data_IF_268280996522
#
_entry.id   IF_268280996522
#
_cell.length_a   1.000
_cell.length_b   1.000
_cell.length_c   1.000
_cell.angle_alpha   90.00
_cell.angle_beta   90.00
_cell.angle_gamma   90.00
#
_symmetry.space_group_name_H-M   'P 1'
#
loop_
_entity.id
_entity.type
_entity.pdbx_description
1 polymer ?
#
# COMPACT_ATOMS: atom_id res chain seq x y z
N UNK A 1 -1.03 -2.64 -3.56
CA UNK A 1 -0.57 -2.65 -1.99
C UNK A 1 -0.43 -3.52 -1.64
N UNK A 2 0.76 -4.16 -0.54
CA UNK A 2 1.09 -5.19 -0.45
C UNK A 2 0.75 -5.77 1.12
N UNK A 3 0.91 -6.91 1.80
CA UNK A 3 0.84 -7.15 2.72
C UNK A 3 2.38 -7.46 3.44
N UNK A 4 2.01 -6.57 4.48
CA UNK A 4 4.16 -6.35 5.08
C UNK A 4 4.17 -6.24 6.43
N UNK A 5 4.83 -7.00 7.05
CA UNK A 5 5.56 -6.86 8.79
C UNK A 5 7.01 -6.39 8.69
N UNK A 6 7.64 -6.41 9.71
CA UNK A 6 9.00 -6.38 10.23
C UNK A 6 9.68 -7.86 9.87
N UNK A 7 11.26 -7.63 9.54
CA UNK A 7 12.19 -8.45 9.14
C UNK A 7 11.69 -9.59 10.16
N UNK A 8 11.15 -9.37 11.81
CA UNK A 8 11.30 -10.48 12.61
C UNK A 8 9.65 -11.37 12.45
N UNK A 9 8.80 -11.06 11.51
CA UNK A 9 7.54 -11.66 11.80
C UNK A 9 7.87 -13.16 10.81
N UNK A 10 7.75 -14.16 11.93
CA UNK A 10 7.72 -15.10 11.22
C UNK A 10 6.76 -15.86 10.21
N UNK A 11 7.02 -15.64 8.86
CA UNK A 11 6.29 -16.28 7.79
C UNK A 11 6.95 -17.78 7.62
N UNK A 12 6.28 -18.48 7.98
CA UNK A 12 6.25 -20.14 7.78
C UNK A 12 5.22 -19.98 7.03
N UNK A 13 5.75 -20.61 5.31
CA UNK A 13 4.85 -21.40 3.88
C UNK A 13 3.96 -21.94 4.18
N UNK A 14 3.56 -22.52 5.56
CA UNK A 14 2.39 -23.43 5.60
C UNK A 14 1.48 -22.43 6.60
N UNK A 15 1.58 -21.75 6.78
CA UNK A 15 0.39 -20.84 7.54
C UNK A 15 -0.28 -20.29 6.68
N UNK A 16 -1.76 -20.25 6.75
CA UNK A 16 -2.64 -20.24 6.26
C UNK A 16 -2.77 -18.48 6.47
N UNK A 17 -2.92 -17.89 5.36
CA UNK A 17 -3.13 -15.95 5.40
C UNK A 17 -4.90 -15.71 6.26
N UNK A 18 -5.60 -16.87 6.49
CA UNK A 18 -6.51 -16.58 7.33
C UNK A 18 -6.55 -16.42 8.76
N UNK A 19 -4.98 -17.50 9.04
CA UNK A 19 -4.67 -18.04 10.10
C UNK A 19 -3.91 -16.51 10.88
N UNK A 20 -3.05 -16.07 9.84
CA UNK A 20 -1.90 -15.31 10.31
C UNK A 20 -2.85 -13.86 10.48
N UNK A 21 -3.45 -13.36 9.35
CA UNK A 21 -4.70 -12.05 9.82
C UNK A 21 -5.18 -11.64 10.76
N UNK A 22 -5.59 -13.48 11.33
CA UNK A 22 -6.03 -13.39 12.51
C UNK A 22 -5.55 -13.50 14.02
N UNK A 23 -4.66 -13.82 13.87
CA UNK A 23 -3.75 -14.42 14.56
C UNK A 23 -2.87 -12.79 15.33
N UNK A 24 -2.55 -12.38 14.00
CA UNK A 24 -1.23 -10.58 14.49
C UNK A 24 -2.17 -9.81 14.02
N UNK A 25 -2.21 -9.21 14.84
CA UNK A 25 -2.85 -8.23 15.10
C UNK A 25 -2.55 -6.82 13.84
N UNK A 26 -3.76 -6.41 13.16
CA UNK A 26 -3.35 -5.41 11.98
C UNK A 26 -3.36 -4.19 12.34
N UNK A 27 -2.62 -3.06 11.47
CA UNK A 27 -2.52 -1.55 11.54
C UNK A 27 -3.24 -1.19 10.78
N UNK A 28 -4.38 -0.23 10.80
CA UNK A 28 -5.34 0.50 10.10
C UNK A 28 -4.68 2.01 9.50
N UNK A 29 -5.18 2.15 8.51
CA UNK A 29 -5.09 3.91 8.04
C UNK A 29 -6.65 4.29 9.13
N UNK A 30 -6.63 5.58 8.94
CA UNK A 30 -7.58 6.37 9.67
C UNK A 30 -8.96 6.23 8.65
N UNK A 31 -10.07 6.20 9.20
CA UNK A 31 -11.28 6.28 8.27
C UNK A 31 -11.18 7.45 7.14
N UNK A 32 -11.86 7.23 6.08
CA UNK A 32 -11.46 6.95 4.93
C UNK A 32 -10.42 7.09 4.16
N UNK A 33 -9.32 6.64 4.33
CA UNK A 33 -8.58 6.40 3.64
C UNK A 33 -8.43 5.08 2.57
N UNK A 34 -7.88 5.47 1.21
CA UNK A 34 -8.51 5.12 0.18
C UNK A 34 -7.43 3.46 0.33
N UNK A 35 -6.44 3.17 1.51
CA UNK A 35 -5.59 2.20 1.60
C UNK A 35 -6.62 1.51 2.54
N UNK A 36 -7.04 2.11 3.72
CA UNK A 36 -7.62 1.45 4.39
C UNK A 36 -9.08 1.12 3.54
N UNK A 37 -9.75 1.51 2.75
CA UNK A 37 -11.20 1.26 2.21
C UNK A 37 -10.86 -0.05 1.55
N UNK A 38 -9.35 0.03 0.31
CA UNK A 38 -9.20 -1.09 -0.20
C UNK A 38 -8.63 -2.37 1.01
N UNK A 39 -7.61 -2.37 1.89
CA UNK A 39 -7.80 -3.19 2.64
C UNK A 39 -8.88 -4.21 3.66
N UNK A 40 -9.65 -3.18 3.86
CA UNK A 40 -11.02 -3.87 4.49
C UNK A 40 -12.19 -4.66 3.20
N UNK A 41 -12.30 -4.16 2.37
CA UNK A 41 -12.73 -4.47 1.14
C UNK A 41 -11.98 -6.06 0.80
N UNK A 42 -10.78 -6.02 0.74
CA UNK A 42 -9.72 -7.88 0.68
C UNK A 42 -10.61 -8.47 1.78
N UNK A 43 -10.17 -7.94 3.45
CA UNK A 43 -10.82 -8.91 4.33
C UNK A 43 -11.94 -9.25 4.21
N UNK A 44 -12.86 -8.32 3.56
CA UNK A 44 -14.16 -8.87 3.35
C UNK A 44 -14.27 -9.70 2.45
N UNK A 45 -13.74 -9.48 1.36
CA UNK A 45 -13.62 -10.64 0.04
C UNK A 45 -13.43 -11.73 0.58
N UNK A 46 -12.60 -12.10 1.56
CA UNK A 46 -12.08 -13.14 1.77
C UNK A 46 -12.73 -13.72 2.84
N UNK A 47 -13.69 -13.06 3.58
CA UNK A 47 -14.34 -13.59 4.87
C UNK A 47 -12.91 -13.52 6.24
N UNK A 48 -12.29 -12.99 6.13
CA UNK A 48 -11.37 -12.37 6.94
C UNK A 48 -11.28 -11.78 8.46
N UNK A 49 -11.69 -12.27 9.38
CA UNK A 49 -12.32 -10.94 10.25
C UNK A 49 -10.64 -11.21 10.98
N UNK A 50 -10.02 -9.99 11.06
CA UNK A 50 -9.02 -9.29 11.24
C UNK A 50 -8.84 -8.62 12.34
N UNK A 51 -8.10 -8.44 13.55
CA UNK A 51 -8.34 -7.72 15.16
C UNK A 51 -7.19 -6.65 14.35
N UNK A 52 -8.04 -5.47 14.59
CA UNK A 52 -6.93 -4.33 14.76
C UNK A 52 -6.59 -3.89 15.73
N UNK A 53 -5.41 -2.99 16.09
CA UNK A 53 -4.76 -3.05 17.30
C UNK A 53 -4.36 -1.43 17.61
N UNK A 54 -4.23 -0.44 16.16
CA UNK A 54 -3.74 0.57 15.96
C UNK A 54 -4.51 1.21 15.22
N UNK A 55 -5.05 2.58 14.41
CA UNK A 55 -5.35 3.13 14.23
C UNK A 55 -4.57 4.72 13.90
N UNK A 56 -3.89 4.90 12.33
CA UNK A 56 -2.67 5.71 12.47
C UNK A 56 -2.95 6.40 11.19
N UNK A 57 -2.66 8.82 11.23
CA UNK A 57 -3.36 9.28 10.29
C UNK A 57 -2.33 9.14 8.77
N UNK A 58 -1.26 8.61 8.88
CA UNK A 58 -0.50 8.29 7.81
C UNK A 58 0.90 7.34 7.49
N UNK A 59 0.96 6.92 6.00
CA UNK A 59 1.35 5.72 5.71
C UNK A 59 2.70 5.63 6.86
N UNK A 60 3.19 6.94 6.54
CA UNK A 60 4.87 6.68 7.64
C UNK A 60 4.74 6.16 8.84
N UNK A 61 3.45 7.11 9.34
CA UNK A 61 2.97 5.96 11.37
C UNK A 61 2.67 4.83 11.17
N UNK A 62 1.66 4.48 9.88
CA UNK A 62 1.74 2.73 9.61
C UNK A 62 3.34 2.37 9.52
N UNK A 63 4.02 2.78 8.79
CA UNK A 63 5.30 2.11 8.70
C UNK A 63 5.92 1.60 9.69
N UNK A 64 6.25 2.90 10.41
CA UNK A 64 7.41 3.01 11.60
C UNK A 64 6.71 2.12 12.90
N UNK A 65 5.66 1.87 12.93
CA UNK A 65 4.37 0.65 13.50
C UNK A 65 4.73 -0.60 13.01
N UNK A 66 4.94 -0.67 11.76
CA UNK A 66 5.38 -2.55 11.61
C UNK A 66 6.86 -2.46 11.88
N UNK A 67 7.47 -1.22 11.34
CA UNK A 67 9.16 -1.61 11.73
C UNK A 67 9.53 -1.70 13.14
N UNK A 68 8.18 -1.29 13.71
CA UNK A 68 8.42 -1.73 15.66
C UNK A 68 7.81 -3.05 15.98
N UNK A 69 7.36 -3.82 15.13
CA UNK A 69 6.56 -5.25 15.44
C UNK A 69 5.47 -4.69 15.86
N UNK A 70 4.72 -4.41 16.15
CA UNK A 70 3.56 -3.73 16.73
C UNK A 70 2.32 -4.54 15.65
N UNK A 71 2.39 -5.13 14.96
CA UNK A 71 1.78 -5.63 14.02
C UNK A 71 1.98 -5.79 12.46
N UNK A 72 0.89 -6.13 11.71
CA UNK A 72 0.84 -6.18 9.61
C UNK A 72 -0.17 -5.02 9.53
N UNK A 73 0.57 -4.81 8.17
CA UNK A 73 -0.24 -4.01 7.72
C UNK A 73 -0.30 -3.44 5.99
N UNK A 74 -1.48 -3.53 5.33
CA UNK A 74 -1.70 -3.67 3.97
C UNK A 74 -1.22 -2.15 3.71
N UNK A 75 -0.19 -1.86 2.77
CA UNK A 75 0.64 -0.59 2.38
C UNK A 75 1.16 -0.19 0.94
N UNK A 76 0.75 0.68 0.69
CA UNK A 76 1.39 0.64 -0.80
C UNK A 76 3.35 0.67 -1.20
N UNK A 77 3.35 0.00 -1.63
CA UNK A 77 5.01 -0.25 -2.27
C UNK A 77 5.63 1.31 -2.43
N UNK A 78 5.41 2.13 -3.12
CA UNK A 78 5.78 3.12 -3.43
C UNK A 78 6.72 3.65 -2.14
N UNK A 79 5.81 3.84 -0.95
CA UNK A 79 6.65 4.28 0.28
C UNK A 79 7.74 3.64 0.90
N UNK A 80 8.07 2.30 0.38
CA UNK A 80 8.55 1.16 1.02
C UNK A 80 10.08 0.82 0.87
N UNK A 81 10.36 1.82 -0.51
CA UNK A 81 11.61 1.50 -1.33
C UNK A 81 12.74 1.31 -0.07
N UNK A 82 13.47 1.96 0.82
CA UNK A 82 14.08 2.02 1.80
C UNK A 82 14.54 0.92 2.78
N UNK A 83 13.12 0.84 3.21
CA UNK A 83 12.93 -0.06 4.56
C UNK A 83 12.53 -1.63 3.60
N UNK A 84 12.57 -1.79 2.70
CA UNK A 84 12.93 -2.97 1.91
C UNK A 84 14.10 -3.16 1.07
N UNK A 85 14.63 -2.19 0.74
CA UNK A 85 16.57 -2.17 0.88
C UNK A 85 17.66 -2.35 1.81
N UNK A 86 16.78 -2.24 3.04
CA UNK A 86 17.55 -2.00 4.50
C UNK A 86 16.62 -3.34 5.13
N UNK A 87 15.98 -4.16 4.50
CA UNK A 87 15.16 -5.43 5.23
C UNK A 87 14.59 -4.94 6.55
N UNK A 88 14.17 -3.85 6.87
CA UNK A 88 14.06 -3.53 7.90
C UNK A 88 11.76 -4.31 7.59
N UNK A 89 11.44 -4.03 6.56
CA UNK A 89 10.28 -4.45 6.33
C UNK A 89 10.45 -5.24 5.25
N UNK A 90 9.48 -6.46 5.45
CA UNK A 90 9.07 -7.34 4.53
C UNK A 90 8.08 -7.59 3.88
N UNK A 91 7.70 -8.05 2.47
CA UNK A 91 6.78 -8.07 2.13
C UNK A 91 6.14 -9.87 2.18
N UNK A 92 5.39 -10.17 2.39
CA UNK A 92 4.50 -11.39 3.22
C UNK A 92 3.56 -11.41 2.32
N UNK A 93 3.79 -13.00 1.34
CA UNK A 93 3.27 -13.36 0.11
C UNK A 93 1.63 -13.84 0.54
N UNK A 94 0.75 -13.58 0.31
CA UNK A 94 -0.58 -13.66 0.22
C UNK A 94 -1.67 -13.62 -1.14
N UNK A 95 -2.53 -14.82 -1.51
CA UNK A 95 -3.44 -15.23 -2.66
C UNK A 95 -4.39 -14.73 -2.55
N UNK A 96 -4.25 -13.53 -3.84
CA UNK A 96 -5.15 -12.03 -3.89
C UNK A 96 -4.82 -10.74 -3.48
N UNK A 97 -3.02 -10.82 -3.37
CA UNK A 97 -2.34 -9.20 -3.04
C UNK A 97 -1.21 -9.50 -4.08
N UNK A 98 -0.56 -8.09 -4.44
CA UNK A 98 -0.85 -6.89 -3.79
C UNK A 98 -2.65 -6.89 -4.50
N UNK A 99 -2.62 -6.01 -4.16
CA UNK A 99 -4.27 -4.96 -4.65
C UNK A 99 -3.39 -3.75 -5.44
N UNK A 100 -3.77 -3.73 -6.76
CA UNK A 100 -3.79 -3.09 -7.90
C UNK A 100 -4.72 -1.83 -7.52
N UNK A 101 -4.16 -0.39 -7.69
CA UNK A 101 -4.62 0.85 -7.73
C UNK A 101 -4.02 1.68 -8.57
N UNK A 102 -4.79 2.31 -9.27
CA UNK A 102 -4.32 3.05 -10.18
C UNK A 102 -4.62 4.80 -9.65
N UNK A 103 -3.44 5.21 -9.75
CA UNK A 103 -3.76 7.20 -9.60
C UNK A 103 -4.79 7.82 -11.24
N UNK A 104 -5.06 8.69 -11.14
CA UNK A 104 -6.11 9.33 -11.98
C UNK A 104 -6.08 10.94 -11.53
N UNK A 105 -5.83 11.52 -12.51
CA UNK A 105 -6.25 13.19 -12.89
C UNK A 105 -7.22 12.98 -13.14
N UNK A 106 -8.24 13.97 -12.13
CA UNK A 106 -9.83 14.25 -12.67
C UNK A 106 -9.76 15.34 -12.90
N UNK A 107 -10.94 15.73 -13.49
CA UNK A 107 -11.26 17.47 -13.48
C UNK A 107 -13.11 17.28 -13.58
N UNK A 108 -13.78 18.45 -13.76
CA UNK A 108 -15.17 18.47 -13.92
C UNK A 108 -15.45 18.70 -15.28
N UNK A 109 -16.25 18.17 -16.00
CA UNK A 109 -16.59 17.71 -17.44
C UNK A 109 -17.21 19.19 -17.96
N UNK A 110 -16.62 19.35 -18.87
CA UNK A 110 -16.86 21.32 -19.45
C UNK A 110 -16.18 22.09 -19.18
N UNK A 111 -15.42 21.80 -17.80
CA UNK A 111 -14.68 23.06 -17.13
C UNK A 111 -13.19 23.58 -17.97
N UNK A 112 -12.93 24.46 -18.58
CA UNK A 112 -11.88 24.75 -18.87
C UNK A 112 -10.62 24.19 -18.01
N UNK A 113 -9.63 24.00 -17.90
CA UNK A 113 -8.41 24.11 -17.55
C UNK A 113 -7.75 25.12 -17.46
N UNK A 114 -7.25 25.86 -16.30
CA UNK A 114 -6.03 27.40 -16.27
C UNK A 114 -4.93 26.77 -16.94
N UNK A 115 -4.30 27.44 -17.70
CA UNK A 115 -2.86 27.61 -18.00
C UNK A 115 -2.20 26.93 -17.43
N UNK A 116 -1.89 26.92 -16.41
CA UNK A 116 -1.03 25.78 -15.46
C UNK A 116 -1.42 24.64 -15.41
N UNK A 117 -2.65 24.44 -15.08
CA UNK A 117 -3.22 23.09 -15.40
C UNK A 117 -3.25 22.24 -16.70
N UNK A 118 -3.04 22.90 -17.61
CA UNK A 118 -2.82 22.74 -19.11
C UNK A 118 -1.56 22.46 -19.17
N UNK A 119 -0.55 23.06 -18.77
CA UNK A 119 0.68 22.82 -18.89
C UNK A 119 1.19 21.79 -17.61
N UNK A 120 0.73 21.78 -16.78
CA UNK A 120 0.90 20.02 -16.27
C UNK A 120 0.14 18.84 -16.62
N UNK A 121 -1.22 19.35 -17.14
CA UNK A 121 -1.40 17.68 -17.98
C UNK A 121 -0.65 16.92 -18.74
N UNK A 122 -0.11 18.73 -19.78
CA UNK A 122 0.84 17.84 -21.00
C UNK A 122 1.87 17.14 -20.27
N UNK A 123 2.59 17.94 -19.59
CA UNK A 123 3.85 17.66 -18.74
C UNK A 123 3.46 16.15 -18.44
N UNK A 124 2.66 15.79 -17.86
CA UNK A 124 2.43 14.28 -16.71
C UNK A 124 2.29 13.48 -18.38
N UNK A 125 1.43 13.89 -19.48
CA UNK A 125 0.81 13.10 -20.55
C UNK A 125 1.93 12.81 -20.93
N UNK A 126 2.92 14.09 -21.74
CA UNK A 126 4.21 13.23 -22.14
C UNK A 126 5.50 12.49 -21.85
N UNK A 127 5.52 12.74 -20.02
CA UNK A 127 6.57 12.47 -19.43
C UNK A 127 6.40 11.07 -18.49
N UNK A 128 5.33 10.63 -18.39
CA UNK A 128 4.68 9.56 -17.60
C UNK A 128 5.57 8.31 -17.90
N UNK A 129 5.70 8.07 -18.80
CA UNK A 129 6.67 6.68 -19.38
C UNK A 129 8.06 6.76 -19.24
N UNK A 130 8.47 8.48 -19.26
CA UNK A 130 10.03 8.70 -18.82
C UNK A 130 9.85 8.89 -17.14
N UNK A 131 9.17 9.06 -16.31
CA UNK A 131 9.11 9.48 -14.82
C UNK A 131 8.63 7.53 -14.37
N UNK A 132 7.83 6.78 -14.91
CA UNK A 132 7.87 5.13 -14.20
C UNK A 132 8.96 4.77 -14.63
N UNK A 133 9.85 4.49 -15.89
CA UNK A 133 11.10 3.83 -15.68
C UNK A 133 12.19 4.36 -14.99
N UNK A 134 12.47 5.51 -15.01
CA UNK A 134 12.98 6.38 -14.14
C UNK A 134 13.08 6.33 -12.69
N UNK A 135 12.10 6.43 -12.08
CA UNK A 135 11.61 6.43 -10.83
C UNK A 135 11.10 4.94 -9.71
N UNK A 136 10.47 4.24 -10.66
CA UNK A 136 9.44 3.16 -9.95
C UNK A 136 9.42 2.04 -11.16
N UNK A 137 10.48 1.81 -11.97
CA UNK A 137 10.76 0.57 -12.20
C UNK A 137 11.18 -0.45 -11.64
N UNK A 138 11.63 -0.33 -10.08
CA UNK A 138 12.21 -1.23 -9.09
C UNK A 138 11.16 -1.80 -8.53
N UNK A 139 9.92 -1.38 -8.92
CA UNK A 139 8.12 -1.78 -8.32
C UNK A 139 7.92 -3.33 -8.91
N UNK A 140 8.72 -3.58 -10.29
CA UNK A 140 8.86 -4.37 -10.53
C UNK A 140 9.21 -5.59 -10.46
N UNK A 141 9.86 -5.34 -9.28
CA UNK A 141 10.71 -6.39 -8.81
C UNK A 141 10.28 -7.15 -7.82
N UNK A 142 8.85 -6.87 -7.10
CA UNK A 142 8.32 -7.21 -6.31
C UNK A 142 6.40 -8.10 -6.91
#
# INVERSE_FOLDING_TARGET
>A
LFLVGNKKTAVNEKIKVDTLLSEIPLIYREDGSATRISMEKFMTDKGIKAKMKLQLTSNEAVKQAVIAGLGLSIMPLIGLKNELEKEDIQILPVKGLPIITNWRLIWLKGKKLSPIASAYLQFVTNEKERINVENFSWINSY
#
